data_IF_688455978641
#
_entry.id   IF_688455978641
#
_cell.length_a   1.000
_cell.length_b   1.000
_cell.length_c   1.000
_cell.angle_alpha   90.00
_cell.angle_beta   90.00
_cell.angle_gamma   90.00
#
_symmetry.space_group_name_H-M   'P 1'
#
loop_
_entity.id
_entity.type
_entity.pdbx_description
1 polymer ?
#
# COMPACT_ATOMS: atom_id res chain seq x y z
N UNK A 1 62.06 11.30 -35.93
CA UNK A 1 61.52 11.67 -34.30
C UNK A 1 60.06 10.34 -34.34
N UNK A 2 60.76 9.55 -33.38
CA UNK A 2 59.26 8.16 -33.35
C UNK A 2 57.68 9.00 -33.51
N UNK A 3 56.77 8.98 -33.85
CA UNK A 3 55.38 9.34 -33.74
C UNK A 3 55.23 8.85 -32.43
N UNK A 4 54.65 9.89 -31.52
CA UNK A 4 54.10 9.68 -30.15
C UNK A 4 52.83 8.18 -30.67
N UNK A 5 52.72 7.35 -30.48
CA UNK A 5 51.84 6.71 -30.22
C UNK A 5 50.41 7.53 -29.47
N UNK A 6 49.39 7.57 -29.92
CA UNK A 6 48.34 8.30 -29.33
C UNK A 6 47.96 7.92 -27.83
N UNK A 7 48.12 8.60 -26.94
CA UNK A 7 47.86 8.25 -25.88
C UNK A 7 46.13 7.93 -25.48
N UNK A 8 45.70 6.70 -25.24
CA UNK A 8 44.42 6.64 -24.64
C UNK A 8 44.28 7.15 -22.87
N UNK A 9 42.82 7.64 -23.33
CA UNK A 9 42.93 7.93 -21.67
C UNK A 9 42.50 6.81 -20.62
N UNK A 10 43.42 7.10 -19.68
CA UNK A 10 42.83 6.04 -18.32
C UNK A 10 41.64 5.55 -17.88
N UNK A 11 40.97 4.48 -18.12
CA UNK A 11 39.61 3.90 -17.68
C UNK A 11 40.10 3.17 -16.39
N UNK A 12 39.59 3.81 -15.55
CA UNK A 12 39.19 3.22 -13.99
C UNK A 12 37.81 3.00 -13.72
N UNK A 13 38.14 1.71 -12.96
CA UNK A 13 36.66 1.18 -12.62
C UNK A 13 36.81 1.26 -10.82
N UNK A 14 35.88 1.78 -10.56
CA UNK A 14 36.49 1.99 -8.84
C UNK A 14 37.71 2.27 -8.50
N UNK A 15 38.44 3.09 -9.52
CA UNK A 15 39.95 3.63 -9.10
C UNK A 15 40.71 2.16 -9.87
N UNK A 16 40.20 1.01 -10.13
CA UNK A 16 41.07 0.15 -10.76
C UNK A 16 41.14 0.33 -12.03
N UNK A 17 42.32 0.59 -12.62
CA UNK A 17 42.49 0.38 -14.16
C UNK A 17 42.18 -0.68 -14.76
N UNK A 18 41.32 -0.65 -15.58
CA UNK A 18 40.66 -1.38 -16.36
C UNK A 18 41.35 -1.17 -18.11
N UNK A 19 42.28 -2.03 -19.13
CA UNK A 19 42.62 -2.24 -20.17
C UNK A 19 41.85 -1.63 -21.21
N UNK A 20 42.45 0.07 -21.41
CA UNK A 20 42.14 1.22 -22.12
C UNK A 20 41.82 0.28 -23.69
N UNK A 21 41.05 0.87 -24.27
CA UNK A 21 40.49 0.46 -25.81
C UNK A 21 40.38 2.05 -26.09
N UNK A 22 40.53 1.22 -27.86
CA UNK A 22 40.19 2.31 -29.17
C UNK A 22 38.96 3.18 -28.89
N UNK A 23 37.97 2.32 -28.34
CA UNK A 23 36.66 3.19 -28.77
C UNK A 23 36.09 2.21 -26.91
N UNK A 24 35.76 3.47 -26.46
CA UNK A 24 34.41 3.00 -25.54
C UNK A 24 32.90 3.49 -25.97
N UNK A 25 32.28 2.31 -25.33
CA UNK A 25 30.50 2.14 -25.78
C UNK A 25 29.71 1.99 -24.40
N UNK A 26 28.66 3.27 -24.01
CA UNK A 26 28.06 3.34 -23.41
C UNK A 26 26.52 2.52 -24.21
N UNK A 27 26.00 1.54 -23.46
CA UNK A 27 24.98 1.37 -23.59
C UNK A 27 23.89 1.21 -22.87
N UNK A 28 22.29 1.58 -23.10
CA UNK A 28 21.36 1.46 -21.93
C UNK A 28 20.95 3.10 -22.11
N UNK A 29 19.28 2.73 -21.49
CA UNK A 29 18.75 4.05 -21.67
C UNK A 29 18.87 5.23 -20.64
N UNK A 30 19.31 4.66 -19.87
CA UNK A 30 19.98 4.84 -17.96
C UNK A 30 21.49 5.73 -18.62
N UNK A 31 21.60 5.20 -19.43
CA UNK A 31 23.50 6.04 -19.22
C UNK A 31 23.49 7.27 -20.24
N UNK A 32 23.99 8.51 -19.91
CA UNK A 32 24.02 9.59 -20.69
C UNK A 32 25.16 9.94 -20.83
N UNK A 33 25.78 10.02 -21.67
CA UNK A 33 27.61 10.83 -22.02
C UNK A 33 27.50 12.00 -22.53
N UNK A 34 27.72 12.93 -21.89
CA UNK A 34 28.00 14.72 -22.39
C UNK A 34 29.31 15.21 -22.18
N UNK A 35 29.53 15.56 -23.32
CA UNK A 35 31.33 15.86 -23.69
C UNK A 35 31.17 17.35 -22.55
N UNK A 36 32.00 17.36 -22.00
CA UNK A 36 32.20 18.45 -20.90
C UNK A 36 33.72 19.29 -21.44
N UNK A 37 34.03 19.99 -22.38
CA UNK A 37 34.67 20.45 -23.10
C UNK A 37 35.62 21.89 -22.28
N UNK A 38 34.68 22.27 -20.84
CA UNK A 38 35.65 23.13 -20.26
C UNK A 38 36.50 22.28 -19.12
N UNK A 39 35.89 21.19 -18.62
CA UNK A 39 36.70 20.49 -17.61
C UNK A 39 37.74 19.33 -18.71
N UNK A 40 38.19 19.44 -19.74
CA UNK A 40 38.22 18.45 -20.73
C UNK A 40 38.23 16.73 -20.10
N UNK A 41 36.80 16.62 -20.29
CA UNK A 41 36.62 15.23 -19.49
C UNK A 41 34.97 14.95 -20.49
N UNK A 42 34.79 13.51 -20.45
CA UNK A 42 33.01 13.43 -20.81
C UNK A 42 32.65 12.65 -19.66
N UNK A 43 31.32 13.37 -18.84
CA UNK A 43 30.98 13.00 -18.23
C UNK A 43 29.82 12.01 -18.23
N UNK A 44 29.94 11.02 -17.61
CA UNK A 44 28.95 9.53 -17.52
C UNK A 44 28.08 9.62 -16.36
N UNK A 45 26.46 10.11 -16.64
CA UNK A 45 25.31 9.63 -15.67
C UNK A 45 25.01 8.69 -15.76
N UNK A 46 25.20 7.81 -14.35
CA UNK A 46 24.25 6.35 -14.58
C UNK A 46 22.60 7.15 -13.78
N UNK A 47 21.70 7.41 -14.58
CA UNK A 47 20.56 7.46 -14.25
C UNK A 47 19.75 6.24 -13.13
N UNK A 48 19.39 7.15 -11.47
CA UNK A 48 18.99 5.97 -10.76
C UNK A 48 18.11 5.47 -11.39
N UNK A 49 17.45 4.34 -10.93
CA UNK A 49 16.37 3.27 -11.08
C UNK A 49 14.91 3.95 -10.61
N UNK A 50 14.77 5.31 -10.93
CA UNK A 50 13.77 6.28 -10.61
C UNK A 50 12.60 6.11 -12.11
N UNK A 51 12.57 5.18 -12.49
CA UNK A 51 11.89 6.03 -14.16
C UNK A 51 10.29 4.89 -13.77
N UNK A 52 9.98 4.35 -12.78
CA UNK A 52 9.10 3.19 -12.79
C UNK A 52 7.41 4.51 -12.06
N UNK A 53 7.63 5.38 -11.23
CA UNK A 53 6.82 6.61 -10.47
C UNK A 53 6.30 7.29 -11.69
N UNK A 54 7.32 7.92 -12.54
CA UNK A 54 6.73 9.02 -13.39
C UNK A 54 6.12 8.56 -14.82
N UNK A 55 6.43 7.01 -15.01
CA UNK A 55 5.78 6.44 -15.97
C UNK A 55 3.97 6.19 -16.41
N UNK A 56 4.35 5.41 -14.53
CA UNK A 56 2.81 5.25 -13.59
C UNK A 56 1.52 6.44 -13.77
N UNK A 57 2.25 7.52 -13.55
CA UNK A 57 1.55 8.60 -13.66
C UNK A 57 1.40 9.48 -15.28
N UNK A 58 2.07 9.19 -16.29
CA UNK A 58 1.85 9.52 -17.47
C UNK A 58 1.12 8.29 -18.19
N UNK A 59 1.11 7.25 -18.41
CA UNK A 59 0.20 6.18 -18.63
C UNK A 59 -0.97 5.05 -18.12
N UNK A 60 -0.83 5.21 -16.40
CA UNK A 60 -1.27 4.28 -15.95
C UNK A 60 -0.49 2.87 -15.79
N UNK A 61 -1.13 2.35 -14.84
CA UNK A 61 -0.54 0.85 -14.98
C UNK A 61 -1.68 -0.11 -15.14
N UNK A 62 -0.72 -0.61 -16.88
CA UNK A 62 -0.94 -1.51 -17.49
C UNK A 62 -0.18 -2.53 -17.25
N UNK A 63 -1.13 -4.02 -17.03
CA UNK A 63 -0.56 -5.40 -17.24
C UNK A 63 -0.89 -5.87 -18.65
N UNK A 64 0.51 -6.75 -18.67
CA UNK A 64 0.83 -8.06 -19.42
C UNK A 64 -0.47 -9.17 -19.06
N UNK A 65 -0.66 -9.90 -19.87
CA UNK A 65 -0.86 -11.11 -19.91
C UNK A 65 -0.50 -11.91 -18.60
N UNK A 66 -1.49 -12.43 -18.14
CA UNK A 66 -1.01 -13.34 -16.32
C UNK A 66 -0.66 -12.64 -15.41
N UNK A 67 -0.70 -11.08 -15.75
CA UNK A 67 -0.49 -10.41 -14.45
C UNK A 67 -1.01 -9.50 -13.65
N UNK A 68 -1.12 -9.09 -12.57
CA UNK A 68 -2.20 -8.88 -11.64
C UNK A 68 -1.61 -7.69 -10.46
N UNK A 69 -1.82 -7.62 -9.83
CA UNK A 69 -1.88 -6.99 -8.23
C UNK A 69 -0.92 -7.86 -7.03
N UNK A 70 -0.27 -8.29 -6.86
CA UNK A 70 0.04 -8.79 -5.82
C UNK A 70 0.19 -8.22 -4.80
N UNK A 71 -0.64 -8.82 -3.53
CA UNK A 71 -0.99 -7.99 -2.30
C UNK A 71 0.12 -9.22 -1.44
N UNK A 72 0.71 -8.32 -0.39
CA UNK A 72 1.95 -9.20 0.27
C UNK A 72 1.41 -10.67 0.56
N UNK A 73 2.25 -11.22 0.28
CA UNK A 73 2.16 -12.58 0.47
C UNK A 73 1.61 -13.50 2.34
N UNK A 74 2.67 -12.69 2.55
CA UNK A 74 2.65 -12.66 4.44
C UNK A 74 2.52 -11.44 5.33
N UNK A 75 1.36 -10.79 5.77
CA UNK A 75 1.53 -9.92 7.18
C UNK A 75 2.28 -10.55 8.65
N UNK A 76 3.98 -10.12 8.18
CA UNK A 76 4.98 -10.85 9.54
C UNK A 76 4.00 -10.49 10.54
N UNK A 77 3.77 -9.00 10.86
CA UNK A 77 3.26 -8.97 12.45
C UNK A 77 1.87 -8.22 12.49
N UNK A 78 1.40 -7.72 13.60
CA UNK A 78 0.65 -6.88 14.11
C UNK A 78 1.18 -5.49 13.50
N UNK A 79 0.12 -4.78 13.42
CA UNK A 79 0.26 -3.57 12.72
C UNK A 79 0.75 -3.27 11.17
N UNK A 80 0.23 -4.71 9.86
CA UNK A 80 0.45 -4.86 8.72
C UNK A 80 -0.66 -4.75 7.68
N UNK A 81 -0.54 -4.08 6.90
CA UNK A 81 -1.57 -4.09 5.64
C UNK A 81 -0.94 -3.74 4.44
N UNK A 82 -1.74 -4.51 3.62
CA UNK A 82 -1.47 -4.11 1.85
C UNK A 82 -2.77 -4.13 1.20
N UNK A 83 -2.73 -3.14 0.95
CA UNK A 83 -3.86 -3.08 -0.21
C UNK A 83 -4.68 -1.91 -0.84
N UNK A 84 -5.47 -1.47 -1.05
CA UNK A 84 -5.83 -0.09 -1.61
C UNK A 84 -6.23 0.79 -0.35
N UNK A 85 -5.45 1.74 -0.22
CA UNK A 85 -6.00 2.66 1.04
C UNK A 85 -6.37 4.46 0.43
N UNK A 86 -6.69 4.95 1.49
CA UNK A 86 -7.34 6.74 1.07
C UNK A 86 -7.09 7.39 2.27
N UNK A 87 -6.68 8.18 2.44
CA UNK A 87 -6.42 9.27 3.22
C UNK A 87 -7.81 9.86 3.38
N UNK A 88 -7.55 9.89 4.85
CA UNK A 88 -9.06 10.53 5.67
C UNK A 88 -8.81 11.85 7.05
N UNK A 89 -9.91 11.87 7.65
CA UNK A 89 -9.98 12.84 8.97
C UNK A 89 -10.59 11.65 9.61
N UNK A 90 -9.58 11.74 11.20
CA UNK A 90 -10.44 10.86 12.21
C UNK A 90 -11.65 11.60 12.81
N UNK A 91 -12.61 11.30 12.49
CA UNK A 91 -13.94 11.71 13.49
C UNK A 91 -13.98 11.57 14.66
N UNK A 92 -13.32 10.55 15.42
CA UNK A 92 -13.39 9.94 16.57
C UNK A 92 -11.60 9.85 16.64
N UNK A 93 -11.57 9.24 18.57
CA UNK A 93 -9.82 8.61 18.17
C UNK A 93 -9.88 7.48 17.83
N UNK A 94 -9.04 7.58 16.82
CA UNK A 94 -9.10 5.96 15.82
C UNK A 94 -8.02 5.38 16.08
N UNK A 95 -7.93 3.71 16.69
CA UNK A 95 -6.88 2.87 16.45
C UNK A 95 -6.25 2.08 15.50
N UNK A 96 -5.45 1.43 15.63
CA UNK A 96 -4.96 0.31 14.30
C UNK A 96 -5.97 -0.40 14.26
N UNK A 97 -6.76 -1.28 13.29
CA UNK A 97 -7.73 -2.10 13.17
C UNK A 97 -8.75 -1.90 13.30
N UNK A 98 -9.41 -0.81 14.15
CA UNK A 98 -11.00 -0.55 14.11
C UNK A 98 -11.56 -0.40 12.70
N UNK A 99 -12.45 -0.84 12.27
CA UNK A 99 -13.69 -0.76 11.58
C UNK A 99 -14.32 0.87 11.32
N UNK A 100 -14.13 1.00 10.49
CA UNK A 100 -14.76 2.65 10.34
C UNK A 100 -15.44 2.71 9.39
N UNK A 101 -16.62 3.77 9.55
CA UNK A 101 -17.28 4.20 8.37
C UNK A 101 -17.43 5.53 8.24
N UNK A 102 -17.60 6.28 6.88
CA UNK A 102 -17.33 7.10 5.93
C UNK A 102 -18.48 8.21 6.83
N UNK A 103 -18.64 9.21 7.71
CA UNK A 103 -19.81 9.65 8.16
C UNK A 103 -20.09 10.78 7.21
N UNK A 104 -21.11 10.69 6.48
CA UNK A 104 -22.09 12.31 5.94
C UNK A 104 -22.31 13.53 6.39
N UNK A 105 -22.32 13.46 7.74
CA UNK A 105 -22.51 14.69 8.60
C UNK A 105 -21.65 15.55 8.73
N UNK A 106 -20.42 14.89 8.73
CA UNK A 106 -18.71 15.62 8.02
C UNK A 106 -17.86 15.39 7.50
N UNK A 107 -18.00 14.24 6.96
CA UNK A 107 -16.76 13.66 6.20
C UNK A 107 -15.60 13.26 6.61
N UNK A 108 -15.81 13.05 7.38
CA UNK A 108 -14.70 12.21 8.84
C UNK A 108 -14.94 10.43 8.75
N UNK A 109 -14.15 10.10 9.11
CA UNK A 109 -14.14 8.43 9.85
C UNK A 109 -14.16 7.93 10.44
N UNK A 110 -15.52 7.79 11.49
CA UNK A 110 -15.95 7.05 12.60
C UNK A 110 -15.91 5.57 13.05
N UNK A 111 -16.50 5.04 14.18
CA UNK A 111 -16.29 3.86 14.48
C UNK A 111 -17.67 3.43 13.94
N UNK A 112 -17.86 1.77 13.40
CA UNK A 112 -18.97 1.71 12.88
C UNK A 112 -19.56 0.98 14.54
N UNK A 113 -20.67 0.40 14.45
CA UNK A 113 -21.43 -0.34 15.57
C UNK A 113 -21.99 -0.77 14.51
N UNK A 114 -22.72 -2.08 14.89
CA UNK A 114 -23.66 -3.19 14.27
C UNK A 114 -25.33 -2.63 15.15
N UNK A 115 -24.79 -1.81 16.39
CA UNK A 115 -26.10 -1.75 16.98
C UNK A 115 -26.73 -0.66 16.94
N UNK A 116 -26.40 0.49 15.82
CA UNK A 116 -26.70 1.50 15.08
C UNK A 116 -26.37 1.29 13.82
N UNK A 117 -27.85 1.08 12.83
CA UNK A 117 -27.89 1.13 11.69
C UNK A 117 -27.36 2.28 10.71
N UNK A 118 -27.10 3.79 11.23
CA UNK A 118 -26.95 4.50 11.03
C UNK A 118 -25.19 4.50 10.80
N UNK A 119 -24.46 3.96 11.29
CA UNK A 119 -22.89 3.89 11.42
C UNK A 119 -22.47 2.40 11.13
N UNK A 120 -23.02 1.74 10.59
CA UNK A 120 -23.43 0.37 9.89
C UNK A 120 -23.05 -0.03 8.11
N UNK A 121 -23.83 1.32 7.84
CA UNK A 121 -24.02 1.65 6.35
C UNK A 121 -23.24 2.18 5.62
N UNK A 122 -23.12 1.96 4.27
CA UNK A 122 -22.53 2.98 3.36
C UNK A 122 -20.72 2.60 3.25
N UNK A 123 -19.57 3.30 2.60
CA UNK A 123 -18.17 3.12 2.88
C UNK A 123 -17.70 2.94 4.07
N UNK A 124 -17.19 1.77 4.43
CA UNK A 124 -16.51 1.00 5.36
C UNK A 124 -15.39 1.02 4.96
N UNK A 125 -14.52 0.96 5.89
CA UNK A 125 -12.22 0.71 5.74
C UNK A 125 -12.30 0.61 6.87
N UNK A 126 -10.89 0.22 7.60
CA UNK A 126 -9.71 -0.17 8.26
C UNK A 126 -9.20 0.52 8.57
N UNK A 127 -8.94 1.02 9.71
CA UNK A 127 -8.26 2.18 10.22
C UNK A 127 -6.18 2.11 10.03
N UNK A 128 -5.43 2.02 9.23
CA UNK A 128 -4.31 1.52 9.51
C UNK A 128 -3.53 2.62 9.82
N UNK A 129 -3.42 3.89 10.57
CA UNK A 129 -2.79 4.75 10.80
C UNK A 129 -3.95 5.17 11.95
N UNK A 130 -3.39 5.14 13.19
CA UNK A 130 -3.91 5.70 14.48
C UNK A 130 -3.87 7.13 14.58
N UNK A 131 -4.93 7.72 14.74
CA UNK A 131 -5.17 9.23 14.95
C UNK A 131 -6.52 9.55 15.89
N UNK A 132 -5.69 10.89 16.67
CA UNK A 132 -6.67 11.61 17.46
C UNK A 132 -7.87 11.90 16.91
N UNK A 133 -8.85 12.40 17.33
CA UNK A 133 -10.08 12.91 16.57
C UNK A 133 -9.55 14.49 16.19
N UNK A 134 -10.10 14.47 14.80
CA UNK A 134 -9.85 15.83 13.87
C UNK A 134 -8.36 15.55 13.79
N UNK A 135 -7.50 14.50 13.32
CA UNK A 135 -6.06 14.39 12.94
C UNK A 135 -6.05 13.66 11.35
N UNK A 136 -5.01 13.52 10.71
CA UNK A 136 -5.09 12.68 9.87
C UNK A 136 -5.10 11.44 10.02
N UNK A 137 -5.83 10.34 8.99
CA UNK A 137 -5.56 9.23 9.40
C UNK A 137 -5.73 8.33 7.54
N UNK A 138 -5.08 7.17 7.45
CA UNK A 138 -5.29 6.51 6.41
C UNK A 138 -5.92 5.33 6.48
N UNK A 139 -6.89 4.89 5.43
CA UNK A 139 -8.30 3.77 5.96
C UNK A 139 -7.61 2.75 4.41
N UNK A 140 -8.01 1.57 4.57
CA UNK A 140 -7.85 0.54 3.87
C UNK A 140 -9.18 -0.03 3.59
N UNK A 141 -9.22 0.34 2.22
CA UNK A 141 -10.52 0.01 1.80
C UNK A 141 -10.91 -1.41 1.04
N UNK A 142 -9.96 -2.07 0.71
CA UNK A 142 -9.65 -3.26 0.26
C UNK A 142 -8.07 -3.88 -0.24
N UNK A 143 -7.97 -4.84 0.87
CA UNK A 143 -6.61 -5.76 0.80
C UNK A 143 -6.53 -6.63 2.30
N UNK A 144 -5.48 -6.74 2.69
CA UNK A 144 -4.80 -7.56 3.66
C UNK A 144 -4.50 -6.85 4.58
N UNK A 145 -4.75 -7.18 6.53
CA UNK A 145 -4.62 -6.75 7.63
C UNK A 145 -4.47 -7.36 8.58
N UNK A 146 -3.63 -7.54 9.54
CA UNK A 146 -3.45 -7.84 10.71
C UNK A 146 -2.95 -6.82 11.77
N UNK A 147 -3.57 -6.95 12.84
CA UNK A 147 -4.45 -5.92 14.09
C UNK A 147 -4.53 -7.57 15.33
N UNK A 148 -3.11 -7.82 15.66
CA UNK A 148 -3.42 -9.03 16.54
C UNK A 148 -3.88 -8.27 17.54
N UNK A 149 -3.88 -6.95 17.79
CA UNK A 149 -4.43 -6.71 19.14
C UNK A 149 -5.70 -6.12 19.25
N UNK A 150 -6.50 -5.72 18.42
CA UNK A 150 -7.88 -5.50 17.57
C UNK A 150 -9.05 -6.46 17.25
N UNK A 151 -8.47 -7.58 16.48
CA UNK A 151 -8.85 -8.66 16.28
C UNK A 151 -9.00 -9.63 16.96
N UNK A 152 -10.22 -10.57 16.58
CA UNK A 152 -10.61 -11.60 17.49
C UNK A 152 -9.66 -13.09 16.70
N UNK A 153 -9.31 -14.37 16.86
CA UNK A 153 -8.93 -14.97 16.22
C UNK A 153 -9.50 -15.51 14.95
N UNK A 154 -9.30 -15.24 14.26
CA UNK A 154 -10.59 -15.84 12.93
C UNK A 154 -10.14 -16.99 12.09
N UNK A 155 -11.48 -17.15 11.95
CA UNK A 155 -11.24 -18.61 11.09
C UNK A 155 -11.17 -18.62 9.49
N UNK A 156 -10.28 -19.70 9.15
CA UNK A 156 -9.65 -19.63 7.60
C UNK A 156 -10.75 -19.51 6.67
N UNK A 157 -11.01 -18.61 5.91
CA UNK A 157 -12.12 -18.99 4.94
C UNK A 157 -13.22 -18.50 5.29
N UNK A 158 -13.70 -18.29 6.70
CA UNK A 158 -14.95 -18.30 7.24
C UNK A 158 -15.27 -16.53 6.86
N UNK A 159 -16.83 -15.81 7.04
CA UNK A 159 -16.88 -14.94 7.19
C UNK A 159 -16.50 -14.00 8.26
N UNK A 160 -16.37 -12.91 8.29
CA UNK A 160 -16.37 -12.01 9.31
C UNK A 160 -16.97 -10.56 9.19
N UNK A 161 -17.87 -10.35 10.47
CA UNK A 161 -18.63 -9.60 10.24
C UNK A 161 -18.52 -8.35 11.23
N UNK A 162 -19.41 -7.18 11.27
CA UNK A 162 -19.55 -5.97 11.69
C UNK A 162 -19.51 -6.68 13.47
N UNK A 163 -18.64 -5.52 14.33
CA UNK A 163 -19.01 -6.01 15.63
C UNK A 163 -20.30 -5.20 16.33
N UNK A 164 -20.59 -5.45 17.62
CA UNK A 164 -21.80 -4.56 18.22
C UNK A 164 -21.12 -3.93 19.40
N UNK A 165 -19.94 -4.29 19.24
CA UNK A 165 -19.38 -2.86 20.12
C UNK A 165 -18.21 -1.81 19.17
N UNK A 166 -18.52 -0.76 19.44
CA UNK A 166 -17.32 0.25 18.46
C UNK A 166 -16.42 0.51 17.78
N UNK A 167 -16.16 -0.04 16.54
CA UNK A 167 -14.79 -0.44 15.90
C UNK A 167 -14.35 -1.55 15.90
N UNK A 168 -15.03 -2.52 16.59
CA UNK A 168 -14.84 -4.27 16.35
C UNK A 168 -15.53 -4.93 15.49
N UNK A 169 -14.57 -5.99 15.17
CA UNK A 169 -15.28 -6.80 14.31
C UNK A 169 -15.40 -8.17 15.29
N UNK A 170 -16.38 -9.18 14.33
CA UNK A 170 -16.42 -10.41 15.10
C UNK A 170 -16.64 -11.56 14.12
N UNK A 171 -16.39 -12.65 14.33
CA UNK A 171 -16.70 -13.89 13.64
C UNK A 171 -17.62 -14.16 13.98
N UNK A 172 -18.70 -14.77 14.61
CA UNK A 172 -20.08 -14.80 14.89
C UNK A 172 -21.18 -13.55 14.23
N UNK A 173 -21.91 -13.72 13.41
CA UNK A 173 -22.82 -12.46 13.34
C UNK A 173 -23.32 -12.65 14.48
N UNK A 174 -23.63 -10.80 14.32
CA UNK A 174 -24.70 -10.23 15.33
C UNK A 174 -25.53 -11.41 15.73
N UNK A 175 -26.98 -11.04 16.80
CA UNK A 175 -27.78 -11.78 17.05
C UNK A 175 -28.99 -11.24 17.51
N UNK A 176 -28.29 -9.84 17.67
CA UNK A 176 -29.49 -8.99 19.08
C UNK A 176 -30.33 -8.30 17.91
N UNK A 177 -31.86 -8.23 18.64
CA UNK A 177 -32.94 -7.51 18.20
C UNK A 177 -32.20 -6.19 17.49
N UNK A 178 -32.87 -5.66 16.40
CA UNK A 178 -32.51 -4.59 15.35
C UNK A 178 -30.58 -4.69 15.43
N UNK A 179 -29.96 -5.44 15.32
CA UNK A 179 -28.61 -5.54 15.03
C UNK A 179 -28.21 -5.70 13.49
N UNK A 180 -27.18 -4.95 12.72
CA UNK A 180 -27.03 -4.91 11.33
C UNK A 180 -26.18 -6.03 11.60
N UNK A 181 -26.34 -7.38 10.39
CA UNK A 181 -25.13 -8.10 10.40
C UNK A 181 -24.41 -7.90 8.73
N UNK A 182 -23.96 -7.36 8.61
CA UNK A 182 -22.98 -7.17 7.65
C UNK A 182 -21.26 -7.98 7.19
N UNK A 183 -21.40 -8.68 6.17
CA UNK A 183 -20.19 -9.10 6.35
C UNK A 183 -18.82 -7.86 5.61
N UNK A 184 -17.80 -7.83 6.25
CA UNK A 184 -16.62 -6.79 6.46
C UNK A 184 -15.24 -8.12 5.40
N UNK A 185 -15.56 -8.98 5.43
CA UNK A 185 -14.18 -9.95 4.57
C UNK A 185 -14.04 -11.44 5.06
N UNK A 186 -12.91 -11.69 5.06
CA UNK A 186 -12.49 -13.59 5.12
C UNK A 186 -11.72 -13.52 6.09
N UNK A 187 -11.62 -14.67 6.98
CA UNK A 187 -9.86 -14.78 7.43
C UNK A 187 -9.41 -15.54 6.64
N UNK A 188 -8.28 -14.71 6.45
CA UNK A 188 -7.09 -15.53 5.42
C UNK A 188 -6.00 -16.35 5.98
N UNK A 189 -5.73 -15.89 7.02
CA UNK A 189 -5.17 -16.63 8.24
C UNK A 189 -6.10 -16.36 9.95
N UNK A 190 -5.36 -17.05 10.98
CA UNK A 190 -5.92 -16.98 12.23
C UNK A 190 -6.03 -15.39 12.12
N UNK A 191 -4.52 -14.60 11.99
CA UNK A 191 -4.88 -13.15 12.66
C UNK A 191 -4.65 -12.26 11.29
N UNK A 192 -4.72 -12.55 9.93
CA UNK A 192 -5.03 -11.86 8.95
C UNK A 192 -5.93 -12.18 8.15
N UNK A 193 -7.11 -10.58 8.28
CA UNK A 193 -8.46 -10.31 7.51
C UNK A 193 -8.29 -9.91 6.14
N UNK A 194 -8.96 -10.50 5.11
CA UNK A 194 -8.77 -10.00 4.24
C UNK A 194 -10.06 -9.21 3.85
N UNK A 195 -9.83 -8.07 4.02
CA UNK A 195 -10.92 -7.03 4.35
C UNK A 195 -11.52 -6.90 2.37
N UNK A 196 -12.44 -7.18 2.93
CA UNK A 196 -13.41 -7.11 1.01
C UNK A 196 -14.92 -6.69 1.79
N UNK A 197 -15.59 -5.67 2.41
CA UNK A 197 -16.82 -5.36 2.81
C UNK A 197 -17.73 -5.41 1.61
N UNK A 198 -18.69 -6.46 1.93
CA UNK A 198 -20.26 -6.59 1.45
C UNK A 198 -20.41 -5.04 0.89
N UNK A 199 -21.44 -4.68 0.11
CA UNK A 199 -22.52 -3.90 -0.15
C UNK A 199 -23.77 -3.83 0.57
N UNK A 200 -23.77 -5.22 0.60
CA UNK A 200 -25.18 -5.90 1.22
C UNK A 200 -25.19 -5.84 2.79
N UNK A 201 -26.27 -5.75 3.66
CA UNK A 201 -26.45 -5.56 5.40
C UNK A 201 -27.61 -6.12 4.79
N UNK A 202 -27.80 -6.82 6.93
CA UNK A 202 -29.31 -7.04 7.31
C UNK A 202 -29.37 -6.52 8.43
N UNK A 203 -30.84 -6.14 8.86
CA UNK A 203 -31.14 -5.47 10.00
C UNK A 203 -32.03 -6.58 10.53
N UNK A 204 -31.71 -6.95 11.77
CA UNK A 204 -32.37 -8.26 12.27
C UNK A 204 -33.73 -7.63 13.27
N UNK A 205 -34.38 -8.72 13.12
CA UNK A 205 -36.13 -8.41 13.44
C UNK A 205 -35.88 -8.58 15.35
#
# INVERSE_FOLDING_TARGET
>A
MPLNSPSYPDVLEEGVLVKSRTKINFIGDAVTATDDPTNAKVDITVGDAVTAVAAVEAAGLTFAENKGIILDAALSADEKWSGIVEAGVAGAILAFGDLVYFAVADSKWELTDANAAATAFGKIGICVLAAAENAATVILLFGKVRADAAFPALTIGAPVHIGEVAGDIVVAAPVTASAIVRIIGYGNTADELFFCPDNTYLELA
#
